data_IF_704636261099
#
_entry.id   IF_704636261099
#
_cell.length_a   1.000
_cell.length_b   1.000
_cell.length_c   1.000
_cell.angle_alpha   90.00
_cell.angle_beta   90.00
_cell.angle_gamma   90.00
#
_symmetry.space_group_name_H-M   'P 1'
#
loop_
_entity.id
_entity.type
_entity.pdbx_description
1 polymer ?
#
# COMPACT_ATOMS: atom_id res chain seq x y z
N UNK A 1 -16.12 -17.50 -22.43
CA UNK A 1 -15.75 -16.02 -20.95
C UNK A 1 -15.31 -14.97 -21.89
N UNK A 2 -16.45 -14.23 -22.85
CA UNK A 2 -16.09 -12.81 -22.74
C UNK A 2 -16.27 -11.59 -21.28
N UNK A 3 -15.14 -10.98 -21.17
CA UNK A 3 -14.66 -10.44 -20.26
C UNK A 3 -15.57 -9.34 -20.78
N UNK A 4 -16.67 -8.46 -20.43
CA UNK A 4 -17.41 -6.67 -20.92
C UNK A 4 -15.47 -6.16 -20.38
N UNK A 5 -15.20 -6.30 -19.22
CA UNK A 5 -13.83 -5.48 -18.92
C UNK A 5 -12.75 -5.07 -19.32
N UNK A 6 -12.72 -3.43 -20.27
CA UNK A 6 -11.65 -3.04 -21.06
C UNK A 6 -10.28 -3.15 -20.31
N UNK A 7 -10.38 -3.77 -19.32
CA UNK A 7 -8.93 -4.06 -19.07
C UNK A 7 -8.59 -5.30 -18.44
N UNK A 8 -9.15 -6.11 -18.89
CA UNK A 8 -8.93 -7.53 -19.02
C UNK A 8 -7.97 -8.07 -20.37
N UNK A 9 -7.06 -8.59 -20.18
CA UNK A 9 -6.38 -9.99 -18.79
C UNK A 9 -4.82 -8.60 -18.31
N UNK A 10 -5.34 -6.84 -19.17
CA UNK A 10 -4.03 -6.69 -18.35
C UNK A 10 -4.14 -6.24 -16.75
N UNK A 11 -5.40 -6.10 -16.05
CA UNK A 11 -5.02 -5.41 -14.51
C UNK A 11 -4.76 -7.13 -14.00
N UNK A 12 -5.29 -7.92 -14.14
CA UNK A 12 -4.71 -9.35 -13.57
C UNK A 12 -3.76 -9.31 -13.42
N UNK A 13 -2.70 -9.11 -14.87
CA UNK A 13 -1.50 -9.62 -15.19
C UNK A 13 -0.75 -8.78 -14.14
N UNK A 14 -0.90 -7.59 -14.31
CA UNK A 14 -0.78 -6.14 -13.00
C UNK A 14 -0.82 -6.33 -11.70
N UNK A 15 -1.97 -6.73 -11.23
CA UNK A 15 -2.27 -7.17 -10.01
C UNK A 15 -1.26 -8.28 -9.36
N UNK A 16 -1.06 -9.60 -10.51
CA UNK A 16 -0.47 -10.63 -9.94
C UNK A 16 1.21 -10.54 -9.90
N UNK A 17 1.59 -9.79 -10.77
CA UNK A 17 3.04 -8.63 -10.62
C UNK A 17 3.39 -8.15 -9.77
N UNK A 18 2.33 -7.11 -9.31
CA UNK A 18 2.01 -6.42 -7.90
C UNK A 18 2.44 -7.03 -6.83
N UNK A 19 1.48 -8.32 -6.81
CA UNK A 19 1.91 -8.82 -5.90
C UNK A 19 3.33 -9.90 -5.33
N UNK A 20 3.92 -10.14 -6.69
CA UNK A 20 5.24 -11.25 -6.14
C UNK A 20 6.49 -10.03 -6.40
N UNK A 21 6.20 -8.75 -6.98
CA UNK A 21 7.70 -8.00 -7.12
C UNK A 21 7.66 -7.47 -5.38
N UNK A 22 7.02 -7.06 -5.00
CA UNK A 22 7.66 -6.76 -3.45
C UNK A 22 8.03 -7.17 -2.78
N UNK A 23 7.62 -8.21 -2.23
CA UNK A 23 7.93 -9.53 -2.05
C UNK A 23 9.67 -10.28 -2.11
N UNK A 24 10.13 -9.87 -3.32
CA UNK A 24 11.70 -10.15 -3.41
C UNK A 24 12.32 -9.73 -2.76
N UNK A 25 12.45 -8.12 -2.68
CA UNK A 25 12.35 -7.00 -1.31
C UNK A 25 12.93 -7.87 -0.10
N UNK A 26 11.65 -8.72 0.46
CA UNK A 26 11.17 -8.94 2.02
C UNK A 26 12.72 -8.97 3.00
N UNK A 27 13.14 -10.36 2.47
CA UNK A 27 13.85 -11.17 3.55
C UNK A 27 15.10 -10.32 3.56
N UNK A 28 15.43 -9.43 2.94
CA UNK A 28 16.86 -8.69 3.22
C UNK A 28 16.12 -7.06 4.05
N UNK A 29 15.40 -6.43 4.06
CA UNK A 29 14.65 -5.37 4.53
C UNK A 29 14.31 -5.57 6.12
N UNK A 30 13.83 -7.43 6.41
CA UNK A 30 13.70 -7.84 7.23
C UNK A 30 14.70 -8.10 8.44
N UNK A 31 15.68 -8.57 7.68
CA UNK A 31 16.98 -8.45 8.39
C UNK A 31 17.61 -7.21 8.70
N UNK A 32 17.25 -6.12 7.68
CA UNK A 32 17.56 -5.14 8.10
C UNK A 32 17.01 -4.21 9.05
N UNK A 33 16.24 -5.08 10.08
CA UNK A 33 14.97 -3.94 10.81
C UNK A 33 14.34 -2.87 10.34
N UNK A 34 14.06 -2.84 8.93
CA UNK A 34 13.15 -1.78 8.02
C UNK A 34 11.40 -2.35 8.20
N UNK A 35 11.50 -2.15 9.77
CA UNK A 35 9.70 -2.38 9.99
C UNK A 35 8.83 -1.62 8.65
N UNK A 36 9.00 0.22 8.60
CA UNK A 36 8.25 0.40 7.48
C UNK A 36 7.94 0.10 5.96
N UNK A 37 9.07 -0.15 5.40
CA UNK A 37 9.57 -0.91 4.34
C UNK A 37 8.45 -2.36 4.47
N UNK A 38 9.12 -3.04 5.64
CA UNK A 38 8.09 -4.35 5.80
C UNK A 38 6.72 -4.49 5.82
N UNK A 39 6.41 -3.55 6.34
CA UNK A 39 4.69 -2.88 6.23
C UNK A 39 4.24 -2.29 4.96
N UNK A 40 4.88 -1.96 3.84
CA UNK A 40 4.33 -1.48 2.90
C UNK A 40 4.45 -2.49 1.97
N UNK A 41 5.62 -3.48 2.30
CA UNK A 41 5.61 -4.65 1.16
C UNK A 41 4.41 -5.51 1.30
N UNK A 42 3.90 -5.83 2.31
CA UNK A 42 3.23 -6.51 3.27
C UNK A 42 1.69 -6.11 2.96
N UNK A 43 1.39 -5.02 3.14
CA UNK A 43 0.11 -4.04 3.19
C UNK A 43 0.12 -4.48 1.26
N UNK A 44 0.85 -3.61 0.37
CA UNK A 44 0.70 -3.73 -1.13
C UNK A 44 0.79 -4.85 -1.88
N UNK A 45 1.32 -5.92 -0.99
CA UNK A 45 1.37 -7.67 -1.81
C UNK A 45 0.29 -8.16 -1.07
N UNK A 46 -0.47 -8.19 -0.05
CA UNK A 46 -1.69 -8.59 0.12
C UNK A 46 -2.82 -8.07 -0.44
N UNK A 47 -2.76 -6.93 -0.58
CA UNK A 47 -3.88 -5.99 -1.52
C UNK A 47 -3.80 -6.33 -2.99
N UNK A 48 -2.49 -6.49 -3.62
CA UNK A 48 -2.46 -6.46 -4.98
C UNK A 48 -3.04 -8.19 -5.12
N UNK A 49 -2.53 -9.27 -4.03
CA UNK A 49 -3.14 -10.26 -4.50
C UNK A 49 -4.84 -10.06 -4.02
N UNK A 50 -5.38 -9.95 -3.29
CA UNK A 50 -6.72 -9.82 -3.28
C UNK A 50 -7.60 -9.18 -4.46
N UNK A 51 -6.72 -7.78 -4.87
CA UNK A 51 -7.14 -7.27 -6.24
C UNK A 51 -7.15 -8.39 -7.41
N UNK A 52 -6.09 -9.30 -7.61
CA UNK A 52 -6.13 -10.41 -8.42
C UNK A 52 -7.46 -11.71 -8.36
N UNK A 53 -7.46 -11.97 -7.05
CA UNK A 53 -8.40 -12.31 -7.01
C UNK A 53 -10.19 -12.05 -7.41
N UNK A 54 -9.96 -11.25 -6.68
CA UNK A 54 -11.47 -10.43 -7.49
C UNK A 54 -11.34 -10.24 -9.00
N UNK A 55 -10.20 -9.58 -9.79
CA UNK A 55 -10.58 -9.65 -10.66
C UNK A 55 -10.92 -10.78 -11.99
N UNK A 56 -10.02 -11.82 -11.28
CA UNK A 56 -10.22 -13.61 -12.07
C UNK A 56 -11.70 -14.08 -11.79
N UNK A 57 -12.22 -14.29 -10.35
CA UNK A 57 -13.17 -14.34 -9.90
C UNK A 57 -14.58 -14.30 -10.51
N UNK A 58 -14.68 -13.21 -10.78
CA UNK A 58 -15.42 -12.03 -11.11
C UNK A 58 -15.58 -11.34 -12.35
N UNK A 59 -14.32 -12.05 -13.55
CA UNK A 59 -14.13 -12.15 -14.48
C UNK A 59 -15.29 -11.89 -15.45
N UNK A 60 -16.39 -11.77 -15.81
CA UNK A 60 -17.05 -12.44 -16.07
C UNK A 60 -19.16 -12.25 -15.93
N UNK A 61 -18.87 -12.21 -14.60
CA UNK A 61 -20.64 -12.12 -13.87
C UNK A 61 -20.01 -11.33 -12.77
N UNK A 62 -21.53 -10.92 -11.78
CA UNK A 62 -21.58 -10.60 -10.50
C UNK A 62 -21.75 -11.54 -9.17
N UNK A 63 -21.95 -13.28 -10.05
CA UNK A 63 -22.32 -13.66 -8.92
C UNK A 63 -21.72 -13.99 -7.67
N UNK A 64 -22.39 -14.16 -6.23
CA UNK A 64 -21.61 -14.56 -4.86
C UNK A 64 -21.34 -15.86 -4.91
N UNK A 65 -20.16 -16.46 -5.36
CA UNK A 65 -19.34 -17.56 -5.21
C UNK A 65 -18.95 -17.88 -4.02
N UNK A 66 -17.92 -16.94 -3.19
CA UNK A 66 -17.28 -16.89 -2.05
C UNK A 66 -17.80 -15.82 -1.01
N UNK A 67 -18.41 -16.09 -0.07
CA UNK A 67 -19.16 -14.64 0.52
C UNK A 67 -18.22 -14.67 1.42
N UNK A 68 -17.61 -15.27 2.40
CA UNK A 68 -16.12 -15.69 3.46
C UNK A 68 -14.95 -15.01 2.61
N UNK A 69 -14.96 -14.95 1.32
CA UNK A 69 -14.24 -14.28 0.76
C UNK A 69 -14.27 -13.16 0.14
N UNK A 70 -15.34 -12.47 -0.02
CA UNK A 70 -15.51 -11.08 -0.35
C UNK A 70 -15.59 -10.74 1.04
N UNK A 71 -16.08 -11.13 2.42
CA UNK A 71 -16.08 -10.39 3.91
C UNK A 71 -14.46 -10.33 4.49
N UNK A 72 -13.85 -11.22 3.72
CA UNK A 72 -11.75 -10.65 4.19
C UNK A 72 -11.59 -9.81 3.06
N UNK A 73 -12.03 -9.46 2.12
CA UNK A 73 -11.67 -8.72 0.67
C UNK A 73 -11.81 -7.34 1.12
N UNK A 74 -13.14 -7.25 1.43
CA UNK A 74 -13.85 -5.79 1.79
C UNK A 74 -12.72 -5.37 3.22
N UNK A 75 -12.29 -5.98 4.00
CA UNK A 75 -11.26 -5.97 5.24
C UNK A 75 -10.22 -5.54 4.83
N UNK A 76 -9.63 -6.28 4.32
CA UNK A 76 -8.26 -6.40 3.76
C UNK A 76 -7.97 -4.82 2.44
N UNK A 77 -9.25 -4.51 1.79
CA UNK A 77 -9.09 -3.26 1.03
C UNK A 77 -8.82 -2.52 1.59
N UNK A 78 -10.03 -2.09 2.99
CA UNK A 78 -9.95 -1.01 3.41
C UNK A 78 -8.81 -0.82 4.33
N UNK A 79 -8.09 -1.95 5.44
CA UNK A 79 -6.86 -2.17 6.02
C UNK A 79 -6.02 -1.54 4.92
N UNK A 80 -5.89 -1.93 3.70
CA UNK A 80 -4.81 -1.11 2.87
C UNK A 80 -4.17 0.14 2.32
N UNK A 81 -5.64 0.39 2.15
CA UNK A 81 -5.94 2.21 1.85
C UNK A 81 -5.51 2.68 3.27
N UNK A 82 -5.20 2.10 4.14
CA UNK A 82 -4.88 3.37 5.50
C UNK A 82 -3.63 2.47 5.73
N UNK A 83 -3.26 1.67 5.60
CA UNK A 83 -1.46 0.75 5.99
C UNK A 83 -0.69 1.11 5.02
N UNK A 84 -1.14 1.14 3.64
CA UNK A 84 0.35 1.65 2.50
C UNK A 84 0.61 3.30 3.09
N UNK A 85 -0.19 3.69 3.17
CA UNK A 85 -0.18 5.48 3.85
C UNK A 85 1.09 5.28 5.32
N UNK A 86 0.31 4.93 5.96
CA UNK A 86 0.71 4.60 7.43
C UNK A 86 2.09 3.83 7.15
N UNK A 87 2.73 2.96 6.72
CA UNK A 87 3.58 2.50 6.31
C UNK A 87 5.14 3.29 5.95
N UNK A 88 4.58 4.29 4.42
CA UNK A 88 5.26 5.71 4.44
C UNK A 88 5.34 6.21 5.19
N UNK A 89 4.26 6.69 5.95
CA UNK A 89 4.50 7.50 7.59
C UNK A 89 5.62 6.85 8.11
N UNK A 90 5.94 5.62 8.75
CA UNK A 90 6.62 4.93 9.52
C UNK A 90 7.94 5.31 8.72
N UNK A 91 8.63 5.06 6.91
CA UNK A 91 9.29 5.46 6.64
C UNK A 91 9.87 6.76 7.02
N UNK A 92 9.18 7.86 6.65
CA UNK A 92 9.60 9.14 6.79
C UNK A 92 10.20 9.52 7.81
N UNK A 93 9.24 9.05 8.87
CA UNK A 93 9.56 9.27 10.40
C UNK A 93 10.74 8.64 11.04
N UNK A 94 11.18 7.80 10.14
CA UNK A 94 12.71 7.20 10.40
C UNK A 94 13.85 7.75 9.68
N UNK A 95 13.16 8.02 8.76
CA UNK A 95 14.67 9.09 8.21
C UNK A 95 14.51 10.36 8.75
N UNK A 96 13.83 10.69 9.60
CA UNK A 96 13.76 11.96 10.16
C UNK A 96 14.42 11.61 11.49
N UNK A 97 14.18 10.90 11.79
CA UNK A 97 15.12 10.05 13.27
C UNK A 97 16.83 9.75 12.94
N UNK A 98 16.67 9.36 12.11
CA UNK A 98 17.87 8.84 11.61
C UNK A 98 18.70 10.16 11.38
N UNK A 99 18.04 11.30 11.02
CA UNK A 99 19.00 12.76 10.50
C UNK A 99 19.06 13.46 11.76
N UNK A 100 18.37 13.50 12.76
CA UNK A 100 18.37 14.04 13.88
C UNK A 100 19.32 13.78 14.76
N UNK A 101 19.22 12.22 15.16
CA UNK A 101 19.97 11.92 15.83
C UNK A 101 21.54 11.53 15.98
N UNK A 102 22.62 12.25 16.39
CA UNK A 102 24.44 12.12 16.07
C UNK A 102 24.55 11.22 16.75
N UNK A 103 24.01 10.19 17.98
CA UNK A 103 24.66 9.08 18.70
C UNK A 103 24.62 7.85 17.57
N UNK A 104 26.46 7.40 17.90
CA UNK A 104 26.69 6.31 16.77
C UNK A 104 26.13 4.85 17.17
N UNK A 105 25.59 4.48 18.41
CA UNK A 105 25.71 3.51 18.89
C UNK A 105 23.62 3.13 19.43
N UNK A 106 22.82 2.62 17.89
CA UNK A 106 21.24 2.00 18.23
C UNK A 106 20.94 0.64 18.86
N UNK A 107 20.66 1.06 19.99
CA UNK A 107 20.56 -0.46 20.87
C UNK A 107 19.42 -1.31 20.37
N UNK A 108 19.59 -2.31 20.54
CA UNK A 108 18.70 -3.58 20.28
C UNK A 108 17.32 -3.14 21.15
N UNK A 109 17.30 -2.53 21.91
CA UNK A 109 16.04 -2.15 22.78
C UNK A 109 15.20 -1.31 21.96
N UNK A 110 16.17 -0.27 21.28
CA UNK A 110 15.43 0.91 20.63
C UNK A 110 15.30 0.39 19.25
N UNK A 111 16.24 -0.68 18.58
CA UNK A 111 15.20 -1.49 17.29
C UNK A 111 14.21 -1.77 17.29
N UNK A 112 13.94 -2.62 18.55
CA UNK A 112 12.25 -3.01 19.24
C UNK A 112 10.99 -2.36 19.46
N UNK A 113 11.82 -1.07 20.32
CA UNK A 113 11.21 0.36 19.89
C UNK A 113 9.99 0.55 19.22
N UNK A 114 10.96 1.16 18.35
CA UNK A 114 10.98 1.77 16.90
C UNK A 114 10.11 0.34 16.39
N UNK A 115 10.34 -0.88 15.87
CA UNK A 115 9.25 -1.49 15.46
C UNK A 115 7.91 -2.05 16.08
N UNK A 116 7.74 -2.14 17.59
CA UNK A 116 6.87 -1.91 18.07
C UNK A 116 5.83 -0.66 17.96
N UNK A 117 6.47 0.27 17.41
CA UNK A 117 5.42 2.10 17.20
C UNK A 117 4.95 1.44 15.80
N UNK A 118 5.68 1.12 15.04
CA UNK A 118 5.84 1.01 13.51
C UNK A 118 4.15 -0.11 13.84
N UNK A 119 4.48 -1.19 14.56
CA UNK A 119 3.46 -1.99 14.63
C UNK A 119 1.95 -1.25 15.10
N UNK A 120 2.11 -0.35 15.79
CA UNK A 120 0.96 0.18 16.44
C UNK A 120 0.33 1.07 15.56
N UNK A 121 1.55 1.77 14.38
CA UNK A 121 0.52 2.86 13.30
C UNK A 121 0.49 1.98 11.84
N UNK A 122 1.21 0.60 11.95
CA UNK A 122 0.95 -0.05 10.57
C UNK A 122 0.23 -1.27 10.44
N UNK A 123 -0.50 -1.56 11.68
CA UNK A 123 -1.32 -2.57 11.48
C UNK A 123 -2.53 -2.18 13.03
N UNK A 124 -2.03 -2.11 13.92
CA UNK A 124 -3.01 -1.87 14.93
C UNK A 124 -4.46 -0.71 14.40
N UNK A 125 -3.40 0.62 13.76
CA UNK A 125 -4.50 1.56 13.22
C UNK A 125 -5.42 1.22 12.37
N UNK A 126 -5.07 0.79 11.04
CA UNK A 126 -5.78 0.43 10.48
C UNK A 126 -6.67 -0.76 10.20
N UNK A 127 -6.38 -1.88 11.53
CA UNK A 127 -7.61 -2.62 12.19
C UNK A 127 -8.51 -1.90 13.09
N UNK A 128 -8.28 -0.72 13.92
CA UNK A 128 -9.16 -0.35 14.44
C UNK A 128 -10.23 0.61 13.87
N UNK A 129 -9.17 1.43 12.46
CA UNK A 129 -10.59 1.81 11.23
C UNK A 129 -11.01 1.10 10.95
N UNK A 130 -10.43 -0.77 10.38
CA UNK A 130 -11.42 -1.13 9.80
C UNK A 130 -12.85 -1.93 10.62
N UNK A 131 -12.32 -1.43 11.94
CA UNK A 131 -13.66 -2.25 13.39
C UNK A 131 -14.81 -0.97 13.32
N UNK A 132 -14.04 0.15 13.21
CA UNK A 132 -15.20 1.52 13.17
C UNK A 132 -15.86 1.69 11.69
N UNK A 133 -15.71 1.43 10.90
CA UNK A 133 -16.40 1.30 9.43
C UNK A 133 -17.19 0.51 9.23
N UNK A 134 -17.74 -0.43 10.33
CA UNK A 134 -18.76 -1.29 10.53
C UNK A 134 -19.87 -0.38 11.04
N UNK A 135 -19.62 0.85 11.70
CA UNK A 135 -20.42 1.55 12.31
C UNK A 135 -21.12 2.43 10.77
N UNK A 136 -20.71 2.64 9.37
CA UNK A 136 -21.14 3.44 8.58
C UNK A 136 -20.88 2.16 7.39
N UNK A 137 -21.12 0.86 7.96
CA UNK A 137 -21.16 -0.08 6.42
C UNK A 137 -22.95 -0.49 6.21
N UNK A 138 -23.32 -0.01 5.21
CA UNK A 138 -25.03 0.18 5.19
C UNK A 138 -25.55 -1.52 4.90
N UNK A 139 -24.53 -2.58 4.37
CA UNK A 139 -24.59 -3.97 3.89
C UNK A 139 -23.67 -4.69 4.20
N UNK A 140 -23.61 -5.72 3.83
CA UNK A 140 -22.50 -7.02 4.05
C UNK A 140 -21.34 -6.69 2.92
N UNK A 141 -21.97 -6.26 2.06
CA UNK A 141 -21.03 -5.96 0.67
C UNK A 141 -21.40 -5.93 -0.85
N UNK A 142 -20.89 -5.39 -1.43
CA UNK A 142 -21.03 -5.48 -3.17
C UNK A 142 -20.10 -6.41 -3.42
N UNK A 143 -20.64 -6.67 -5.06
CA UNK A 143 -20.13 -7.39 -5.95
C UNK A 143 -20.44 -6.80 -7.53
N UNK A 144 -19.14 -6.00 -8.20
CA UNK A 144 -19.10 -5.77 -9.11
C UNK A 144 -18.48 -6.72 -10.47
N UNK A 145 -19.16 -6.75 -11.41
CA UNK A 145 -18.91 -7.90 -12.49
C UNK A 145 -17.61 -6.99 -13.06
N UNK A 146 -16.28 -7.84 -12.93
CA UNK A 146 -14.73 -7.26 -13.80
C UNK A 146 -13.77 -6.91 -12.32
N UNK A 147 -14.49 -6.10 -11.51
CA UNK A 147 -14.09 -5.68 -10.22
C UNK A 147 -13.85 -6.29 -9.48
N UNK A 148 -15.32 -7.14 -8.64
CA UNK A 148 -14.95 -7.93 -7.62
C UNK A 148 -15.99 -7.88 -6.31
N UNK A 149 -15.41 -8.24 -5.36
CA UNK A 149 -15.95 -7.61 -3.88
C UNK A 149 -15.55 -6.58 -3.59
N UNK A 150 -16.11 -5.64 -2.99
CA UNK A 150 -16.19 -3.87 -2.64
C UNK A 150 -17.26 -3.85 -1.12
N UNK A 151 -16.52 -2.57 -0.78
CA UNK A 151 -17.15 -2.50 0.62
C UNK A 151 -18.76 -1.62 0.58
N UNK A 152 -19.76 -2.01 1.15
CA UNK A 152 -20.88 -0.88 0.82
C UNK A 152 -21.43 -0.13 1.74
N UNK A 153 -20.41 0.95 1.39
CA UNK A 153 -20.32 1.73 2.84
C UNK A 153 -21.00 3.23 2.65
N UNK A 154 -22.39 3.46 3.98
CA UNK A 154 -22.93 4.15 3.35
C UNK A 154 -22.38 5.79 3.34
N UNK A 155 -23.07 6.49 2.49
CA UNK A 155 -22.65 7.72 2.21
C UNK A 155 -23.16 8.93 3.24
N UNK A 156 -22.68 8.89 4.34
CA UNK A 156 -22.95 9.97 5.35
C UNK A 156 -21.77 10.51 5.66
N UNK A 157 -21.94 11.66 6.65
CA UNK A 157 -21.08 12.57 6.63
C UNK A 157 -20.10 12.16 8.35
N UNK A 158 -20.74 11.06 8.71
CA UNK A 158 -19.74 10.05 9.63
C UNK A 158 -18.60 9.17 9.18
N UNK A 159 -19.08 9.01 7.81
CA UNK A 159 -18.22 8.22 7.06
C UNK A 159 -16.99 8.78 6.49
N UNK A 160 -17.04 10.04 6.21
CA UNK A 160 -15.75 10.88 6.35
C UNK A 160 -14.89 10.60 7.28
N UNK A 161 -15.49 10.95 8.46
CA UNK A 161 -14.57 11.15 9.61
C UNK A 161 -14.06 9.63 9.97
N UNK A 162 -14.49 8.94 9.87
CA UNK A 162 -14.48 7.54 10.27
C UNK A 162 -13.78 6.85 9.84
N UNK A 163 -13.31 6.96 8.71
CA UNK A 163 -12.49 5.83 7.32
C UNK A 163 -12.37 7.01 6.35
N UNK A 164 -12.78 8.00 5.43
CA UNK A 164 -12.20 8.33 4.58
C UNK A 164 -10.93 9.15 4.46
N UNK A 165 -11.18 10.30 5.58
CA UNK A 165 -9.76 11.04 5.90
C UNK A 165 -8.62 10.36 6.52
N UNK A 166 -8.34 9.54 6.96
CA UNK A 166 -7.74 8.77 7.70
C UNK A 166 -6.35 9.08 6.44
N UNK A 167 -6.46 8.63 5.27
CA UNK A 167 -5.26 8.67 4.42
C UNK A 167 -4.83 9.96 4.31
N UNK A 168 -5.45 11.14 3.93
CA UNK A 168 -5.19 12.69 3.83
C UNK A 168 -4.15 12.73 5.07
N UNK A 169 -5.30 12.34 6.00
CA UNK A 169 -4.92 12.76 7.73
C UNK A 169 -3.10 12.01 7.38
N UNK A 170 -2.87 11.08 7.10
CA UNK A 170 -1.95 10.46 7.36
C UNK A 170 -0.45 11.19 6.23
N UNK A 171 -1.08 11.55 4.88
CA UNK A 171 -0.17 12.05 4.46
C UNK A 171 0.18 13.43 4.56
N UNK A 172 -0.95 14.36 5.05
CA UNK A 172 -0.66 15.96 5.72
C UNK A 172 0.49 15.28 7.02
N UNK A 173 0.43 14.41 8.11
CA UNK A 173 1.73 14.30 8.47
C UNK A 173 2.92 13.78 7.93
N UNK A 174 3.07 12.79 6.77
CA UNK A 174 3.72 12.43 6.03
C UNK A 174 4.65 13.68 5.69
N UNK A 175 4.14 14.87 5.09
CA UNK A 175 4.21 15.97 4.72
C UNK A 175 5.20 16.59 5.43
N UNK A 176 4.46 16.88 6.78
CA UNK A 176 5.46 17.30 7.84
C UNK A 176 6.84 17.08 8.26
N UNK A 177 6.92 15.28 8.47
CA UNK A 177 7.66 15.35 8.82
C UNK A 177 9.09 15.45 7.35
N UNK A 178 8.28 15.20 6.35
CA UNK A 178 9.21 15.35 4.96
C UNK A 178 9.85 16.96 4.60
N UNK A 179 9.06 18.12 5.10
CA UNK A 179 9.34 19.14 5.26
C UNK A 179 10.14 19.64 6.50
N UNK A 180 10.17 18.86 7.77
CA UNK A 180 11.37 19.31 8.34
C UNK A 180 12.13 18.59 8.33
N UNK A 181 12.54 17.19 7.64
CA UNK A 181 13.70 16.49 7.30
C UNK A 181 14.35 17.23 6.00
N UNK A 182 13.47 17.96 5.28
CA UNK A 182 14.34 18.59 4.38
C UNK A 182 15.40 20.10 4.99
N UNK A 183 14.41 20.45 5.76
CA UNK A 183 15.14 22.23 6.31
C UNK A 183 16.19 21.51 7.37
N UNK A 184 16.15 20.52 7.99
CA UNK A 184 17.43 20.18 8.67
C UNK A 184 17.99 19.39 7.90
N UNK A 185 18.17 18.68 6.90
CA UNK A 185 19.16 18.77 5.60
C UNK A 185 19.97 19.48 5.34
N UNK A 186 19.08 20.96 4.64
CA UNK A 186 19.36 22.11 4.26
C UNK A 186 20.61 22.82 5.48
N UNK A 187 20.51 22.88 6.53
CA UNK A 187 20.59 23.32 7.75
C UNK A 187 22.15 22.48 7.86
N UNK A 188 22.31 21.41 7.72
CA UNK A 188 23.18 20.46 8.23
C UNK A 188 24.09 20.19 6.81
N UNK A 189 23.95 20.85 5.63
CA UNK A 189 24.43 21.03 4.56
C UNK A 189 25.38 22.15 4.92
N UNK A 190 24.83 23.13 5.46
CA UNK A 190 25.63 24.68 5.61
C UNK A 190 26.44 24.53 6.61
N UNK A 191 26.07 23.63 7.56
CA UNK A 191 26.94 23.67 8.59
C UNK A 191 28.28 22.26 8.15
N UNK A 192 28.26 21.66 7.33
CA UNK A 192 28.67 20.42 7.01
C UNK A 192 29.74 21.66 5.63
N UNK A 193 29.31 22.20 5.52
CA UNK A 193 29.92 23.55 4.63
C UNK A 193 31.30 24.15 5.38
N UNK A 194 31.62 23.86 6.38
CA UNK A 194 32.12 24.93 7.28
C UNK A 194 33.04 23.87 8.25
N UNK A 195 32.81 22.29 8.19
CA UNK A 195 33.65 21.18 8.67
C UNK A 195 33.72 20.12 8.27
N UNK A 196 34.91 20.50 7.21
CA UNK A 196 35.35 19.44 6.37
C UNK A 196 36.12 18.29 6.92
N UNK A 197 35.11 17.20 7.12
CA UNK A 197 35.10 16.34 7.23
C UNK A 197 33.90 15.17 7.72
N UNK A 198 34.22 13.98 6.56
CA UNK A 198 33.57 12.73 6.78
C UNK A 198 32.42 12.21 6.54
N UNK A 199 32.52 11.15 5.54
CA UNK A 199 31.57 10.17 5.68
C UNK A 199 30.49 9.46 4.78
N UNK A 200 30.70 8.73 4.15
CA UNK A 200 29.63 8.21 2.80
C UNK A 200 29.00 7.14 3.49
N UNK A 201 27.73 7.80 4.14
CA UNK A 201 26.79 6.86 4.47
C UNK A 201 25.99 7.42 3.10
N UNK A 202 25.83 5.44 2.43
CA UNK A 202 25.10 5.37 1.67
C UNK A 202 23.50 6.03 0.70
N UNK A 203 24.14 7.50 -0.14
CA UNK A 203 23.52 8.24 -0.45
C UNK A 203 22.41 7.46 -1.43
N UNK A 204 22.88 6.56 -2.06
CA UNK A 204 21.74 6.38 -2.56
C UNK A 204 20.32 5.18 -2.25
N UNK A 205 20.65 5.01 -0.90
CA UNK A 205 19.58 4.02 -0.15
C UNK A 205 18.52 5.25 0.43
N UNK A 206 19.13 6.58 1.04
CA UNK A 206 18.73 7.32 1.69
C UNK A 206 17.56 8.13 0.30
N UNK A 207 18.55 8.41 -0.79
CA UNK A 207 17.37 9.17 -2.10
C UNK A 207 15.98 8.21 -2.06
N UNK A 208 16.36 7.11 -2.21
CA UNK A 208 15.76 5.98 -2.95
C UNK A 208 14.29 5.80 -1.86
N UNK A 209 14.50 6.04 -0.54
CA UNK A 209 13.51 6.34 0.32
C UNK A 209 12.60 7.48 0.58
N UNK A 210 13.71 9.00 0.26
CA UNK A 210 12.96 10.36 0.14
C UNK A 210 12.18 10.11 -1.50
N UNK A 211 12.73 9.64 -2.40
CA UNK A 211 11.98 9.30 -3.38
C UNK A 211 10.72 8.95 -3.37
N UNK A 212 10.13 7.90 -2.86
CA UNK A 212 9.34 6.72 -2.36
C UNK A 212 8.25 7.55 -1.64
N UNK A 213 8.71 8.11 -0.21
CA UNK A 213 7.73 9.19 0.08
C UNK A 213 7.47 10.14 -0.37
N UNK A 214 8.28 11.11 -1.42
CA UNK A 214 7.64 12.22 -2.25
C UNK A 214 6.79 11.72 -2.72
N UNK A 215 6.92 10.66 -3.52
CA UNK A 215 5.76 10.32 -4.44
C UNK A 215 4.45 9.83 -3.47
N UNK A 216 5.00 9.35 -2.69
CA UNK A 216 3.72 8.61 -2.12
C UNK A 216 3.12 9.77 -1.05
N UNK A 217 3.20 10.45 -0.77
CA UNK A 217 2.70 11.93 0.11
C UNK A 217 1.89 12.86 -1.47
N UNK A 218 2.79 13.17 -2.30
CA UNK A 218 2.34 13.74 -3.35
C UNK A 218 1.25 13.50 -4.01
N UNK A 219 0.92 11.89 -4.01
CA UNK A 219 -0.31 11.46 -4.94
C UNK A 219 -1.45 11.00 -3.73
N UNK A 220 -0.87 10.27 -2.50
CA UNK A 220 -1.96 10.28 -1.58
C UNK A 220 -3.05 11.11 -1.12
N UNK A 221 -2.30 12.37 -0.84
CA UNK A 221 -3.31 13.20 -0.39
C UNK A 221 -4.26 14.20 -1.95
N UNK A 222 -3.80 14.19 -2.81
CA UNK A 222 -4.88 14.51 -3.86
C UNK A 222 -5.61 13.51 -4.22
N UNK A 223 -5.32 12.40 -4.09
CA UNK A 223 -5.72 11.32 -4.63
C UNK A 223 -7.41 10.99 -3.84
N UNK A 224 -6.74 11.17 -2.40
CA UNK A 224 -8.22 10.98 -1.22
C UNK A 224 -9.24 11.95 -1.13
N UNK A 225 -8.09 13.17 -1.87
CA UNK A 225 -9.07 14.35 -2.17
C UNK A 225 -10.36 14.58 -3.08
N UNK A 226 -9.87 13.78 -4.07
CA UNK A 226 -10.00 13.51 -5.22
C UNK A 226 -11.64 12.84 -5.28
N UNK A 227 -11.61 11.66 -4.35
CA UNK A 227 -11.99 10.28 -4.10
C UNK A 227 -13.56 10.68 -3.50
N UNK A 228 -12.66 11.51 -2.03
CA UNK A 228 -14.03 11.92 -1.08
C UNK A 228 -15.41 13.16 -2.31
N UNK A 229 -14.37 14.10 -2.95
CA UNK A 229 -15.06 14.77 -4.22
C UNK A 229 -16.06 14.73 -4.78
N UNK A 230 -15.47 12.90 -5.67
CA UNK A 230 -16.58 12.05 -6.40
C UNK A 230 -17.37 11.75 -5.30
N UNK A 231 -17.35 11.12 -5.00
CA UNK A 231 -18.55 10.41 -3.27
C UNK A 231 -19.16 11.91 -3.11
N UNK A 232 -19.19 12.76 -2.91
CA UNK A 232 -20.25 13.88 -2.42
C UNK A 232 -20.69 14.37 -3.54
N UNK A 233 -20.04 14.33 -4.80
CA UNK A 233 -20.77 14.93 -6.27
C UNK A 233 -21.52 13.73 -6.86
N UNK A 234 -21.60 12.85 -6.80
CA UNK A 234 -22.41 11.02 -6.84
C UNK A 234 -23.69 11.01 -6.53
N UNK A 235 -23.58 11.59 -5.03
CA UNK A 235 -24.73 11.86 -3.94
C UNK A 235 -24.53 12.88 -2.39
N UNK A 236 -25.27 13.62 -2.56
CA UNK A 236 -25.02 14.56 -1.15
C UNK A 236 -24.81 13.27 0.00
N UNK A 237 -24.19 13.76 1.32
CA UNK A 237 -23.72 12.86 2.26
C UNK A 237 -25.59 13.19 3.09
N UNK A 238 -25.88 11.96 3.17
CA UNK A 238 -26.73 11.84 4.55
C UNK A 238 -26.58 12.14 5.97
N UNK A 239 -27.19 12.49 6.21
CA UNK A 239 -27.30 12.52 8.17
C UNK A 239 -26.91 10.96 8.56
N UNK A 240 -26.28 10.55 9.26
CA UNK A 240 -26.17 9.03 9.83
C UNK A 240 -27.32 9.36 11.14
N UNK A 241 -28.20 8.63 11.11
CA UNK A 241 -29.22 8.74 12.08
C UNK A 241 -28.96 7.66 13.11
N UNK A 242 -29.12 6.47 13.21
CA UNK A 242 -28.67 4.97 13.87
C UNK A 242 -28.16 4.36 13.46
N UNK A 243 -27.52 3.52 14.19
CA UNK A 243 -27.15 2.15 13.67
C UNK A 243 -28.18 1.15 13.32
N UNK A 244 -29.39 1.05 13.25
CA UNK A 244 -30.50 0.18 13.03
C UNK A 244 -30.99 0.43 11.78
N UNK A 245 -31.19 2.06 11.53
CA UNK A 245 -31.15 2.27 9.93
C UNK A 245 -30.01 2.05 9.07
N UNK A 246 -29.01 2.47 9.69
CA UNK A 246 -27.72 2.25 8.45
C UNK A 246 -27.79 0.54 8.09
N UNK A 247 -28.05 -0.18 9.42
CA UNK A 247 -27.87 -1.89 9.36
C UNK A 247 -29.41 -2.36 9.01
N UNK A 248 -30.05 -1.75 8.58
CA UNK A 248 -31.47 -2.16 7.63
C UNK A 248 -31.36 -3.20 6.62
N UNK A 249 -31.97 -4.41 7.07
CA UNK A 249 -31.29 -5.56 5.97
C UNK A 249 -29.89 -5.76 5.60
N UNK A 250 -29.36 -5.80 6.57
CA UNK A 250 -27.50 -5.77 6.44
C UNK A 250 -27.35 -7.09 5.81
N UNK A 251 -27.59 -8.32 5.85
CA UNK A 251 -26.65 -9.37 5.35
C UNK A 251 -27.35 -9.35 3.57
N UNK A 252 -28.05 -7.95 3.30
CA UNK A 252 -28.13 -8.44 1.74
C UNK A 252 -26.69 -8.46 0.92
N UNK A 253 -26.20 -8.57 -0.03
CA UNK A 253 -25.53 -8.27 -1.29
C UNK A 253 -25.87 -8.26 -2.46
N UNK A 254 -25.56 -6.93 -2.95
CA UNK A 254 -25.96 -6.34 -4.35
C UNK A 254 -25.00 -6.56 -5.00
N UNK A 255 -25.92 -7.25 -6.06
CA UNK A 255 -24.62 -8.07 -7.42
C UNK A 255 -24.74 -7.31 -8.55
N UNK A 256 -24.05 -5.96 -9.09
CA UNK A 256 -24.29 -5.33 -10.43
C UNK A 256 -23.23 -6.02 -11.70
N UNK A 257 -24.13 -5.98 -12.84
CA UNK A 257 -23.28 -6.30 -13.85
C UNK A 257 -22.66 -5.13 -14.50
N UNK A 258 -21.69 -4.91 -15.20
CA UNK A 258 -21.40 -4.42 -15.87
C UNK A 258 -21.72 -3.52 -16.65
N UNK A 259 -22.39 -3.37 -17.13
CA UNK A 259 -23.42 -2.44 -17.74
C UNK A 259 -23.88 -1.17 -16.54
N UNK A 260 -24.71 -1.75 -15.67
CA UNK A 260 -25.02 -0.72 -14.98
C UNK A 260 -23.81 0.00 -13.92
N UNK A 261 -23.00 -0.94 -13.26
CA UNK A 261 -21.90 -0.03 -12.68
C UNK A 261 -21.43 1.17 -13.97
N UNK A 262 -20.86 0.76 -14.90
CA UNK A 262 -20.11 1.42 -16.05
C UNK A 262 -21.17 2.20 -16.34
N UNK A 263 -22.62 2.54 -16.26
CA UNK A 263 -23.01 3.70 -17.01
C UNK A 263 -22.74 4.77 -16.23
N UNK A 264 -22.53 4.66 -15.03
CA UNK A 264 -22.00 5.38 -13.85
C UNK A 264 -20.09 6.19 -13.81
N UNK A 265 -20.30 7.43 -14.70
CA UNK A 265 -18.92 7.92 -14.92
C UNK A 265 -18.27 8.17 -13.49
N UNK A 266 -19.03 8.79 -12.02
CA UNK A 266 -18.14 8.53 -11.08
C UNK A 266 -18.08 7.31 -9.95
N UNK A 267 -18.85 6.40 -10.12
CA UNK A 267 -18.29 4.73 -10.16
C UNK A 267 -17.69 4.11 -10.84
N UNK A 268 -17.28 4.25 -12.17
CA UNK A 268 -15.88 4.07 -12.73
C UNK A 268 -14.69 4.68 -12.16
N UNK A 269 -14.51 5.70 -11.98
CA UNK A 269 -13.49 6.72 -11.88
C UNK A 269 -12.96 6.19 -10.81
N UNK A 270 -14.55 6.29 -9.61
CA UNK A 270 -14.02 6.30 -8.02
C UNK A 270 -13.10 4.76 -7.81
N UNK A 271 -13.83 3.13 -8.37
CA UNK A 271 -13.68 1.70 -8.68
C UNK A 271 -12.09 1.81 -9.15
N UNK A 272 -12.19 2.44 -10.76
CA UNK A 272 -10.81 2.02 -10.86
C UNK A 272 -9.66 2.93 -10.51
N UNK A 273 -9.82 4.22 -10.00
CA UNK A 273 -8.40 4.76 -9.55
C UNK A 273 -8.43 3.71 -8.08
N UNK A 274 -9.06 3.36 -7.38
CA UNK A 274 -8.96 2.33 -6.00
C UNK A 274 -8.48 1.31 -6.45
N UNK A 275 -8.32 0.29 -7.58
CA UNK A 275 -8.00 -0.82 -7.84
C UNK A 275 -6.41 -0.07 -8.19
N UNK A 276 -6.08 0.60 -9.26
CA UNK A 276 -4.82 0.81 -10.01
C UNK A 276 -4.10 1.36 -8.93
N UNK A 277 -4.26 2.43 -8.08
CA UNK A 277 -3.06 2.98 -7.18
C UNK A 277 -2.56 1.38 -6.50
N UNK A 278 -3.22 0.48 -5.82
CA UNK A 278 -2.52 -0.15 -5.45
C UNK A 278 -1.19 -1.05 -5.85
N UNK A 279 -1.27 -1.72 -7.31
CA UNK A 279 -0.16 -2.45 -8.17
C UNK A 279 0.61 -1.27 -8.63
N UNK A 280 0.55 0.47 -8.73
CA UNK A 280 1.13 0.99 -9.09
C UNK A 280 2.10 1.90 -7.88
N UNK A 281 1.70 1.23 -6.59
CA UNK A 281 2.17 1.58 -5.19
C UNK A 281 3.47 0.33 -5.15
N UNK A 282 3.00 -1.12 -5.60
CA UNK A 282 4.08 -1.70 -5.49
C UNK A 282 5.25 -1.58 -6.54
N UNK A 283 4.35 -1.19 -7.98
CA UNK A 283 5.50 -1.43 -9.01
C UNK A 283 6.99 0.19 -8.89
N UNK A 284 6.01 1.11 -8.29
CA UNK A 284 6.75 2.44 -7.33
C UNK A 284 7.82 2.06 -6.96
N UNK A 285 7.16 0.77 -5.52
CA UNK A 285 8.34 0.58 -4.97
C UNK A 285 9.46 -0.57 -5.54
N UNK A 286 9.04 -1.12 -6.33
CA UNK A 286 9.91 -2.62 -6.98
C UNK A 286 10.94 -1.39 -7.94
N UNK A 287 10.17 -0.45 -8.58
CA UNK A 287 11.47 0.21 -9.48
C UNK A 287 12.28 0.97 -8.27
N UNK A 288 12.46 1.44 -7.03
CA UNK A 288 13.26 2.08 -6.29
C UNK A 288 14.17 1.04 -6.03
N UNK A 289 13.44 -0.32 -5.08
CA UNK A 289 14.14 -0.91 -4.46
C UNK A 289 14.54 -2.50 -5.60
N UNK A 290 13.82 -2.98 -6.01
CA UNK A 290 14.34 -4.07 -7.25
C UNK A 290 15.49 -4.03 -7.94
N UNK A 291 15.92 -2.47 -8.56
CA UNK A 291 16.70 -2.37 -9.11
C UNK A 291 18.48 -1.89 -8.58
N UNK A 292 18.23 -1.62 -7.14
CA UNK A 292 19.11 -1.26 -6.45
C UNK A 292 20.71 -1.91 -6.54
N UNK A 293 22.24 -1.38 -6.55
CA UNK A 293 23.02 -2.48 -6.16
C UNK A 293 23.27 -3.32 -5.26
N UNK A 294 22.41 -2.91 -4.01
CA UNK A 294 22.04 -3.56 -2.69
C UNK A 294 21.60 -5.40 -2.87
N UNK A 295 20.29 -4.88 -3.92
CA UNK A 295 19.43 -5.97 -4.36
C UNK A 295 19.79 -6.60 -5.17
N UNK A 296 20.63 -6.43 -6.42
CA UNK A 296 21.49 -6.97 -7.39
C UNK A 296 22.76 -7.83 -6.63
N UNK A 297 22.61 -7.29 -5.31
CA UNK A 297 24.17 -7.71 -4.71
C UNK A 297 23.33 -9.28 -4.00
N UNK A 298 22.25 -8.83 -3.34
CA UNK A 298 21.77 -10.08 -3.03
C UNK A 298 21.08 -11.23 -3.98
N UNK A 299 20.37 -10.54 -5.09
CA UNK A 299 20.15 -11.21 -6.07
C UNK A 299 21.31 -12.51 -6.76
N UNK A 300 22.45 -12.03 -6.61
CA UNK A 300 24.20 -12.75 -7.08
C UNK A 300 24.19 -13.47 -5.68
N UNK A 301 24.11 -13.02 -4.58
CA UNK A 301 24.13 -14.20 -3.49
C UNK A 301 22.98 -15.31 -3.63
N UNK A 302 21.63 -15.02 -3.84
CA UNK A 302 21.01 -15.96 -4.07
C UNK A 302 21.10 -16.88 -5.09
N UNK A 303 21.49 -16.37 -5.87
CA UNK A 303 21.24 -17.30 -7.61
C UNK A 303 22.97 -18.31 -6.85
N UNK A 304 23.96 -17.61 -6.40
CA UNK A 304 25.02 -18.64 -5.88
C UNK A 304 24.39 -19.35 -4.72
N UNK A 305 23.62 -19.49 -3.99
CA UNK A 305 22.94 -20.00 -3.27
C UNK A 305 22.14 -21.18 -4.15
N UNK A 306 21.31 -20.93 -4.49
CA UNK A 306 20.30 -21.77 -5.69
C UNK A 306 21.37 -22.47 -6.98
N UNK A 307 22.17 -21.98 -7.32
CA UNK A 307 23.08 -22.47 -7.83
C UNK A 307 24.13 -24.01 -7.19
N UNK A 308 24.18 -23.33 -6.21
CA UNK A 308 24.88 -24.62 -5.18
C UNK A 308 24.34 -25.73 -4.66
N UNK A 309 23.07 -25.51 -4.14
CA UNK A 309 21.63 -26.36 -4.06
C UNK A 309 21.24 -27.69 -5.23
N UNK A 310 21.28 -26.63 -6.71
CA UNK A 310 20.81 -27.25 -7.97
C UNK A 310 22.12 -28.50 -8.26
N UNK A 311 23.30 -28.48 -7.61
CA UNK A 311 24.85 -28.30 -8.29
C UNK A 311 24.62 -28.62 -10.04
N UNK A 312 24.35 -27.26 -10.34
CA UNK A 312 24.05 -26.29 -11.52
C UNK A 312 25.99 -26.07 -11.35
N UNK A 313 26.22 -25.45 -10.61
CA UNK A 313 27.56 -24.95 -10.21
C UNK A 313 28.58 -25.50 -10.99
N UNK A 314 28.26 -26.63 -10.41
CA UNK A 314 29.62 -28.01 -12.12
C UNK A 314 29.05 -27.46 -13.58
N UNK A 315 28.18 -27.49 -13.97
CA UNK A 315 28.05 -27.05 -15.18
C UNK A 315 28.35 -25.76 -15.53
N UNK A 316 27.88 -24.63 -14.88
CA UNK A 316 28.69 -23.42 -15.12
C UNK A 316 30.10 -23.24 -15.44
N UNK A 317 30.99 -24.16 -13.85
CA UNK A 317 32.52 -24.05 -14.10
C UNK A 317 33.04 -24.52 -15.44
N UNK A 318 32.23 -25.55 -16.22
CA UNK A 318 32.66 -26.27 -17.46
C UNK A 318 32.09 -24.98 -18.92
N UNK A 319 31.51 -24.08 -18.28
CA UNK A 319 30.96 -23.37 -19.78
C UNK A 319 31.77 -21.70 -19.57
N UNK A 320 33.25 -20.99 -18.81
CA UNK A 320 33.81 -20.39 -18.73
C UNK A 320 34.72 -20.47 -19.79
N UNK A 321 34.77 -19.90 -21.10
CA UNK A 321 36.17 -20.30 -21.74
C UNK A 321 37.20 -19.38 -21.21
N UNK A 322 38.00 -20.10 -21.28
CA UNK A 322 39.47 -19.48 -20.68
C UNK A 322 40.09 -17.90 -20.77
#
# INVERSE_FOLDING_TARGET
MHSLDPTYPLFPICSFLAFILPLIPLPWHLKAWNSGLCYYIFWTSLASLNLFINSVVWASDAINRAPIFCDISIRISAGASIGIPAASLCIVKRLYTISTVQSAQTTRAEKRRVVLIDSLICILFPLIIVALQTIVLGHRFDILEGAGCIPAVYNTHLTYFIFSMWPAVIGFISAIYFLTLLAFRRRQMEFNQYLRNSTSLTISRYFRLMALVTTETLFTVPLTLFTIILSVKQAPPNPWISWEETHYDFWRVEQYPAILWRSNFFVVVGTELSRWVVPLCAFIFFAFFGFAEEARKNYNEAFLAASKFTKLDRVFTKLRPV
#
